data_IF_249163780606
#
_entry.id   IF_249163780606
#
_cell.length_a   1.000
_cell.length_b   1.000
_cell.length_c   1.000
_cell.angle_alpha   90.00
_cell.angle_beta   90.00
_cell.angle_gamma   90.00
#
_symmetry.space_group_name_H-M   'P 1'
#
loop_
_entity.id
_entity.type
_entity.pdbx_description
1 polymer ?
#
# COMPACT_ATOMS: atom_id res chain seq x y z
N UNK A 1 0.24 -11.21 -47.20
CA UNK A 1 0.20 -11.52 -45.99
C UNK A 1 -1.50 -11.62 -46.04
N UNK A 2 -1.79 -13.44 -45.29
CA UNK A 2 -2.87 -14.19 -45.08
C UNK A 2 -2.74 -13.46 -43.83
N UNK A 3 -4.26 -12.93 -44.14
CA UNK A 3 -5.02 -12.51 -42.74
C UNK A 3 -5.84 -13.91 -41.62
N UNK A 4 -5.06 -14.17 -41.41
CA UNK A 4 -5.72 -15.20 -40.35
C UNK A 4 -6.95 -14.57 -39.22
N UNK A 5 -8.09 -14.80 -39.85
CA UNK A 5 -8.90 -14.63 -39.25
C UNK A 5 -9.43 -15.42 -39.01
N UNK A 6 -10.64 -15.65 -37.22
CA UNK A 6 -12.00 -16.69 -36.99
C UNK A 6 -12.16 -17.27 -37.97
N UNK A 7 -12.46 -18.52 -38.54
CA UNK A 7 -13.43 -19.20 -39.67
C UNK A 7 -14.94 -19.34 -39.04
N UNK A 8 -15.54 -19.45 -39.94
CA UNK A 8 -16.58 -20.06 -39.63
C UNK A 8 -16.70 -21.89 -38.92
N UNK A 9 -15.66 -22.54 -39.48
CA UNK A 9 -15.58 -23.92 -39.08
C UNK A 9 -14.72 -23.57 -37.86
N UNK A 10 -13.91 -23.10 -37.23
CA UNK A 10 -13.38 -22.50 -35.74
C UNK A 10 -14.86 -22.63 -35.15
N UNK A 11 -15.70 -21.56 -35.67
CA UNK A 11 -16.88 -21.39 -34.85
C UNK A 11 -17.80 -22.21 -34.62
N UNK A 12 -17.95 -23.42 -35.76
CA UNK A 12 -19.06 -23.93 -35.13
C UNK A 12 -18.45 -25.16 -34.28
N UNK A 13 -17.01 -25.34 -34.54
CA UNK A 13 -16.70 -26.02 -33.70
C UNK A 13 -16.33 -25.71 -31.88
N UNK A 14 -16.00 -24.43 -31.71
CA UNK A 14 -16.14 -23.60 -30.71
C UNK A 14 -17.53 -23.97 -30.24
N UNK A 15 -18.89 -23.69 -30.31
CA UNK A 15 -20.08 -24.11 -30.56
C UNK A 15 -20.35 -25.54 -29.89
N UNK A 16 -19.58 -26.14 -30.29
CA UNK A 16 -20.18 -28.31 -30.41
C UNK A 16 -19.26 -28.53 -28.92
N UNK A 17 -17.91 -27.80 -28.63
CA UNK A 17 -17.23 -27.99 -27.66
C UNK A 17 -18.03 -27.27 -26.34
N UNK A 18 -18.35 -25.90 -26.30
CA UNK A 18 -19.43 -25.78 -25.15
C UNK A 18 -20.76 -26.52 -24.81
N UNK A 19 -21.11 -26.79 -25.89
CA UNK A 19 -22.80 -27.76 -25.75
C UNK A 19 -22.73 -28.95 -24.87
N UNK A 20 -20.99 -29.63 -25.18
CA UNK A 20 -20.45 -30.54 -24.54
C UNK A 20 -19.63 -30.24 -23.06
N UNK A 21 -19.96 -28.95 -22.80
CA UNK A 21 -18.72 -28.37 -21.63
C UNK A 21 -20.04 -28.24 -20.60
N UNK A 22 -19.34 -29.00 -19.01
CA UNK A 22 -20.03 -28.51 -17.86
C UNK A 22 -20.76 -27.60 -17.24
N UNK A 23 -19.69 -26.43 -18.05
CA UNK A 23 -20.26 -24.23 -18.32
C UNK A 23 -21.43 -24.04 -18.67
N UNK A 24 -21.62 -25.71 -19.64
CA UNK A 24 -23.24 -25.04 -20.31
C UNK A 24 -24.43 -25.01 -19.07
N UNK A 25 -24.26 -26.01 -18.19
CA UNK A 25 -25.25 -26.61 -17.24
C UNK A 25 -25.43 -25.20 -15.91
N UNK A 26 -24.05 -24.22 -16.21
CA UNK A 26 -24.32 -23.31 -15.18
C UNK A 26 -24.35 -21.84 -15.70
N UNK A 27 -24.37 -21.56 -17.04
CA UNK A 27 -24.46 -20.11 -18.05
C UNK A 27 -25.71 -19.89 -17.79
N UNK A 28 -26.94 -20.16 -17.75
CA UNK A 28 -28.01 -19.28 -17.05
C UNK A 28 -27.96 -18.94 -15.40
N UNK A 29 -27.41 -18.91 -14.54
CA UNK A 29 -26.76 -18.50 -13.48
C UNK A 29 -25.88 -17.58 -12.91
N UNK A 30 -24.94 -18.07 -14.65
CA UNK A 30 -23.51 -16.94 -14.81
C UNK A 30 -24.12 -15.44 -15.56
N UNK A 31 -25.24 -15.57 -16.01
CA UNK A 31 -25.44 -14.54 -17.13
C UNK A 31 -26.51 -14.10 -16.30
N UNK A 32 -27.24 -14.52 -15.18
CA UNK A 32 -27.86 -14.02 -14.47
C UNK A 32 -27.07 -12.77 -12.86
N UNK A 33 -26.41 -13.87 -12.30
CA UNK A 33 -25.86 -13.16 -11.19
C UNK A 33 -24.28 -13.02 -11.35
N UNK A 34 -23.68 -13.25 -12.70
CA UNK A 34 -22.01 -12.72 -12.55
C UNK A 34 -21.49 -13.52 -12.34
N UNK A 35 -20.09 -13.94 -12.54
CA UNK A 35 -19.07 -15.27 -12.16
C UNK A 35 -18.62 -15.33 -10.81
N UNK A 36 -18.43 -13.88 -10.38
CA UNK A 36 -18.29 -13.67 -8.38
C UNK A 36 -19.45 -14.32 -7.94
N UNK A 37 -20.33 -14.45 -8.04
CA UNK A 37 -21.70 -14.45 -7.43
C UNK A 37 -21.87 -16.41 -7.24
N UNK A 38 -21.65 -16.55 -8.51
CA UNK A 38 -21.83 -18.30 -8.88
C UNK A 38 -21.13 -19.43 -8.80
N UNK A 39 -19.51 -18.38 -8.59
CA UNK A 39 -18.53 -18.96 -7.93
C UNK A 39 -17.90 -19.52 -6.94
N UNK A 40 -18.72 -18.57 -5.45
CA UNK A 40 -18.11 -18.85 -4.30
C UNK A 40 -18.20 -19.93 -3.42
N UNK A 41 -17.39 -20.10 -3.01
CA UNK A 41 -17.09 -21.51 -1.79
C UNK A 41 -17.61 -21.25 -0.95
N UNK A 42 -18.64 -21.22 -0.55
CA UNK A 42 -19.00 -21.08 1.18
C UNK A 42 -18.77 -21.73 2.25
N UNK A 43 -17.83 -23.38 1.61
CA UNK A 43 -17.39 -23.95 2.51
C UNK A 43 -16.22 -23.86 2.95
N UNK A 44 -15.33 -22.77 2.70
CA UNK A 44 -14.38 -21.89 3.06
C UNK A 44 -14.23 -21.39 4.19
N UNK A 45 -15.37 -20.65 3.97
CA UNK A 45 -16.03 -19.82 5.21
C UNK A 45 -16.10 -20.69 6.45
N UNK A 46 -16.05 -21.33 6.22
CA UNK A 46 -16.42 -22.29 7.87
C UNK A 46 -15.15 -22.85 8.58
N UNK A 47 -14.26 -22.93 7.47
CA UNK A 47 -13.02 -23.28 8.08
C UNK A 47 -12.24 -22.15 8.49
N UNK A 48 -12.46 -20.81 8.06
CA UNK A 48 -11.85 -19.53 7.93
C UNK A 48 -11.90 -18.93 9.23
N UNK A 49 -11.65 -19.65 10.52
CA UNK A 49 -12.05 -19.22 12.05
C UNK A 49 -11.34 -17.89 12.41
N UNK A 50 -11.86 -16.96 13.01
CA UNK A 50 -11.49 -16.20 13.46
C UNK A 50 -11.07 -16.17 14.89
N UNK A 51 -10.02 -17.29 14.72
CA UNK A 51 -9.29 -17.88 16.45
C UNK A 51 -7.48 -17.93 15.91
N UNK A 52 -6.59 -17.92 17.32
CA UNK A 52 -5.53 -17.27 16.58
C UNK A 52 -4.72 -18.02 17.94
N UNK A 53 -3.70 -18.78 17.98
CA UNK A 53 -2.61 -19.38 18.81
C UNK A 53 -2.03 -18.03 19.27
N UNK A 54 -1.35 -17.05 18.13
CA UNK A 54 -1.00 -15.57 18.53
C UNK A 54 -1.78 -14.48 18.01
N UNK A 55 -2.04 -13.86 18.94
CA UNK A 55 -2.75 -12.65 18.52
C UNK A 55 -2.49 -11.28 19.57
N UNK A 56 -1.80 -10.05 18.68
CA UNK A 56 -1.99 -9.19 19.57
C UNK A 56 -2.67 -8.06 19.68
N UNK A 57 -2.71 -7.73 20.94
CA UNK A 57 -4.08 -6.80 20.83
C UNK A 57 -4.06 -5.32 20.21
N UNK A 58 -5.09 -5.16 19.11
CA UNK A 58 -4.83 -4.15 18.70
C UNK A 58 -6.26 -2.86 18.66
N UNK A 59 -6.18 -1.65 18.32
CA UNK A 59 -6.85 -0.52 18.54
C UNK A 59 -8.46 -0.79 17.90
N UNK A 60 -9.42 0.28 18.11
CA UNK A 60 -10.50 0.07 17.29
C UNK A 60 -9.88 0.23 15.71
N UNK A 61 -10.99 -0.36 14.79
CA UNK A 61 -11.20 -0.43 13.57
C UNK A 61 -10.59 1.19 12.96
N UNK A 62 -9.60 1.38 11.70
CA UNK A 62 -9.94 2.67 10.79
C UNK A 62 -10.60 2.85 9.42
N UNK A 63 -11.21 3.59 9.25
CA UNK A 63 -11.68 3.44 7.64
C UNK A 63 -11.13 5.08 6.75
N UNK A 64 -10.55 4.31 5.75
CA UNK A 64 -9.89 5.52 5.08
C UNK A 64 -10.80 5.40 3.77
N UNK A 65 -11.98 5.54 4.30
CA UNK A 65 -13.21 5.48 2.77
C UNK A 65 -12.14 5.32 1.57
N UNK A 66 -12.66 6.83 0.90
CA UNK A 66 -12.84 6.42 -0.63
C UNK A 66 -11.71 7.83 -0.58
N UNK A 67 -10.35 6.91 -0.23
CA UNK A 67 -9.08 7.28 -0.53
C UNK A 67 -8.05 6.53 -0.54
N UNK A 68 -6.95 6.44 -1.17
CA UNK A 68 -6.02 5.23 -1.50
C UNK A 68 -4.89 5.44 -0.17
N UNK A 69 -5.45 5.69 1.28
CA UNK A 69 -4.26 5.96 2.13
C UNK A 69 -4.01 4.49 2.86
N UNK A 70 -4.15 3.75 2.75
CA UNK A 70 -4.48 2.44 2.77
C UNK A 70 -2.73 2.22 4.08
N UNK A 71 -1.68 2.53 3.54
CA UNK A 71 -0.34 2.42 3.76
C UNK A 71 -0.13 3.34 4.54
N UNK A 72 -0.41 4.73 4.84
CA UNK A 72 -0.43 5.31 6.22
C UNK A 72 -1.35 4.98 7.37
N UNK A 73 -2.64 4.35 7.16
CA UNK A 73 -3.05 3.69 8.12
C UNK A 73 -2.89 2.59 8.78
N UNK A 74 -1.81 1.78 7.87
CA UNK A 74 -1.68 0.72 8.11
C UNK A 74 -0.55 1.08 9.06
N UNK A 75 0.74 1.72 9.13
CA UNK A 75 1.77 2.25 9.67
C UNK A 75 1.36 2.79 10.63
N UNK A 76 0.02 3.67 11.14
CA UNK A 76 -0.23 4.25 11.93
C UNK A 76 -0.86 3.44 12.74
N UNK A 77 -1.76 2.64 12.46
CA UNK A 77 -2.26 1.34 13.08
C UNK A 77 -0.97 0.40 13.95
N UNK A 78 0.28 0.66 13.13
CA UNK A 78 1.41 -0.10 14.08
C UNK A 78 2.01 0.86 15.16
N UNK A 79 1.99 2.03 14.42
CA UNK A 79 2.52 3.39 15.74
C UNK A 79 1.67 3.73 16.62
N UNK A 80 -0.02 3.52 16.60
CA UNK A 80 -0.71 3.85 17.62
C UNK A 80 -0.29 3.02 19.12
N UNK A 81 -0.07 1.87 18.58
CA UNK A 81 -0.07 0.87 19.83
C UNK A 81 0.89 1.11 21.27
N UNK A 82 2.36 1.98 20.45
CA UNK A 82 3.13 2.36 21.50
C UNK A 82 2.65 3.76 22.21
N UNK A 83 1.76 4.49 21.23
CA UNK A 83 1.27 5.52 22.25
C UNK A 83 -0.03 5.12 23.34
N UNK A 84 -0.40 4.03 22.52
CA UNK A 84 -1.29 3.61 23.69
C UNK A 84 -1.10 2.73 25.05
N UNK A 85 0.06 2.16 24.75
CA UNK A 85 1.47 1.30 25.80
C UNK A 85 1.88 2.21 26.84
N UNK A 86 1.95 3.10 26.42
CA UNK A 86 2.90 4.63 26.79
C UNK A 86 1.92 5.51 27.72
N UNK A 87 0.71 6.04 27.29
CA UNK A 87 -0.26 6.42 28.22
C UNK A 87 -0.94 5.64 28.57
N UNK A 88 -1.28 3.94 28.82
CA UNK A 88 -2.26 3.60 28.75
C UNK A 88 -3.42 3.62 28.87
N UNK A 89 -3.77 3.88 27.10
CA UNK A 89 -5.38 4.26 26.94
C UNK A 89 -5.76 2.95 26.17
N UNK A 90 -7.18 2.70 26.26
CA UNK A 90 -7.74 1.71 25.36
C UNK A 90 -7.21 1.47 24.25
N UNK A 91 -7.91 3.05 23.87
CA UNK A 91 -7.46 3.04 21.93
C UNK A 91 -7.41 4.75 21.78
N UNK A 92 -7.00 4.81 20.71
CA UNK A 92 -6.58 6.20 20.06
C UNK A 92 -6.56 5.76 18.37
N UNK A 93 -6.25 6.99 17.94
CA UNK A 93 -6.16 7.02 16.56
C UNK A 93 -5.18 8.21 15.82
N UNK A 94 -3.53 7.48 15.68
CA UNK A 94 -3.26 9.02 14.53
C UNK A 94 -3.85 9.53 13.33
N UNK A 95 -3.86 10.59 13.63
CA UNK A 95 -4.15 11.54 12.37
C UNK A 95 -3.38 10.62 11.09
N UNK A 96 -4.15 10.32 10.23
CA UNK A 96 -4.01 9.54 9.05
C UNK A 96 -4.11 10.80 7.84
N UNK A 97 -5.24 12.36 8.05
CA UNK A 97 -5.23 13.37 7.23
C UNK A 97 -3.78 14.11 7.81
N UNK A 98 -3.01 13.97 8.79
CA UNK A 98 -1.85 14.81 8.96
C UNK A 98 -0.25 14.39 8.07
N UNK A 99 -0.03 13.32 7.77
CA UNK A 99 0.95 12.86 6.49
C UNK A 99 0.18 12.84 5.46
N UNK A 100 -1.11 12.57 4.95
CA UNK A 100 -1.40 13.02 3.36
C UNK A 100 -1.70 14.24 3.14
N UNK A 101 -1.49 15.12 3.84
CA UNK A 101 -1.14 16.75 3.74
C UNK A 101 0.44 16.89 3.26
N UNK A 102 1.02 16.35 4.34
CA UNK A 102 2.44 16.21 4.07
C UNK A 102 3.03 16.21 2.84
N UNK A 103 2.44 13.98 2.70
CA UNK A 103 2.55 13.43 1.35
C UNK A 103 2.18 14.12 0.08
N UNK A 104 1.21 14.83 0.03
CA UNK A 104 0.76 15.29 -0.71
C UNK A 104 2.16 16.64 -1.44
N UNK A 105 2.33 17.59 -0.60
CA UNK A 105 2.82 19.00 -0.98
C UNK A 105 4.13 18.17 -1.40
N UNK A 106 4.63 17.05 -0.62
CA UNK A 106 6.10 16.82 -0.84
C UNK A 106 6.02 16.20 -2.29
N UNK A 107 5.07 15.14 -2.54
CA UNK A 107 5.03 14.30 -4.20
C UNK A 107 4.90 15.42 -5.14
N UNK A 108 4.47 16.60 -4.73
CA UNK A 108 4.37 17.65 -5.70
C UNK A 108 5.38 18.38 -6.13
N UNK A 109 6.61 18.72 -4.96
CA UNK A 109 7.77 19.08 -5.18
C UNK A 109 8.75 17.60 -5.87
N UNK A 110 8.33 16.84 -5.67
CA UNK A 110 9.57 15.57 -6.20
C UNK A 110 9.29 15.52 -7.45
N UNK A 111 7.87 15.53 -7.64
CA UNK A 111 7.27 15.26 -9.35
C UNK A 111 8.24 16.45 -10.40
N UNK A 112 7.89 17.65 -9.05
CA UNK A 112 8.30 18.40 -10.10
C UNK A 112 9.93 18.83 -10.36
N UNK A 113 10.66 18.51 -9.35
CA UNK A 113 11.98 17.98 -9.20
C UNK A 113 12.45 17.27 -10.76
N UNK A 114 11.95 15.94 -10.63
CA UNK A 114 11.61 14.80 -11.66
C UNK A 114 11.53 15.50 -12.89
N UNK A 115 10.73 16.36 -13.50
CA UNK A 115 10.53 17.29 -14.35
C UNK A 115 11.85 18.17 -15.03
N UNK A 116 12.24 18.79 -13.23
CA UNK A 116 13.63 19.49 -13.75
C UNK A 116 14.77 18.42 -14.61
N UNK A 117 15.09 17.25 -13.68
CA UNK A 117 15.92 16.22 -13.71
C UNK A 117 15.74 15.76 -15.38
N UNK A 118 14.21 16.06 -15.56
CA UNK A 118 13.93 14.78 -17.17
C UNK A 118 13.55 16.40 -18.21
N UNK A 119 14.14 17.29 -17.91
CA UNK A 119 13.89 18.29 -19.27
C UNK A 119 14.10 18.59 -20.42
N UNK A 120 15.28 17.69 -20.56
CA UNK A 120 15.52 17.43 -22.27
C UNK A 120 15.39 15.71 -22.58
N UNK A 121 14.33 15.29 -21.53
CA UNK A 121 13.39 14.07 -22.30
C UNK A 121 12.29 14.81 -23.48
N UNK A 122 12.34 13.91 -24.51
CA UNK A 122 11.61 14.34 -25.65
C UNK A 122 9.96 14.25 -25.14
N UNK A 123 9.29 14.66 -25.25
CA UNK A 123 7.62 14.68 -24.63
C UNK A 123 7.51 13.41 -25.50
N UNK A 124 6.26 12.68 -24.80
CA UNK A 124 5.70 11.17 -25.65
C UNK A 124 7.01 9.90 -25.25
N UNK A 125 8.04 10.29 -24.35
CA UNK A 125 9.12 9.28 -24.09
C UNK A 125 7.91 8.82 -22.73
N UNK A 126 8.77 7.19 -22.99
CA UNK A 126 8.18 6.39 -21.41
C UNK A 126 8.36 7.49 -20.10
N UNK A 127 9.58 7.89 -19.62
CA UNK A 127 9.90 7.96 -18.48
C UNK A 127 8.86 9.39 -18.34
N UNK A 128 8.46 10.26 -19.47
CA UNK A 128 7.85 11.63 -19.30
C UNK A 128 6.51 11.60 -18.71
N UNK A 129 5.97 10.00 -19.74
CA UNK A 129 4.39 9.50 -20.13
C UNK A 129 4.65 8.94 -18.56
N UNK A 130 5.25 8.24 -18.20
CA UNK A 130 4.98 7.65 -16.80
C UNK A 130 5.01 8.77 -15.22
N UNK A 131 6.08 9.82 -15.56
CA UNK A 131 5.74 10.70 -14.47
C UNK A 131 4.10 11.60 -15.15
N UNK A 132 4.21 12.02 -15.97
CA UNK A 132 2.95 12.66 -15.97
C UNK A 132 1.13 11.86 -16.05
N UNK A 133 1.44 10.50 -16.08
CA UNK A 133 0.25 9.64 -15.91
C UNK A 133 -0.37 9.28 -14.47
N UNK A 134 0.32 9.61 -13.34
CA UNK A 134 0.03 9.82 -11.98
C UNK A 134 0.89 10.40 -10.99
N UNK A 135 0.94 11.95 -11.59
CA UNK A 135 2.07 12.53 -10.75
C UNK A 135 1.66 12.83 -9.04
N UNK A 136 0.58 12.44 -8.56
CA UNK A 136 0.27 12.86 -7.05
C UNK A 136 -1.13 11.49 -6.39
N UNK A 137 -0.62 10.09 -6.78
CA UNK A 137 -1.49 9.16 -6.19
C UNK A 137 -1.63 9.64 -4.91
N UNK A 138 -2.45 8.63 -4.48
CA UNK A 138 -2.22 8.75 -2.80
C UNK A 138 -1.69 7.50 -2.45
N UNK A 139 -1.25 6.78 -2.66
CA UNK A 139 -0.33 5.57 -2.34
C UNK A 139 0.96 5.55 -2.43
N UNK A 140 1.45 4.68 -1.60
CA UNK A 140 2.88 4.80 -1.17
C UNK A 140 3.22 3.67 -0.31
N UNK A 141 4.69 3.81 -0.20
CA UNK A 141 5.64 2.80 0.63
C UNK A 141 6.16 2.58 1.91
N UNK A 142 6.50 1.99 2.08
CA UNK A 142 7.04 2.10 3.85
C UNK A 142 7.85 3.13 4.29
N UNK A 143 9.20 3.39 3.43
CA UNK A 143 9.45 3.98 3.85
C UNK A 143 9.06 5.42 3.29
N UNK A 144 8.09 5.43 2.75
CA UNK A 144 7.83 7.33 2.10
C UNK A 144 7.58 7.58 3.56
N UNK A 145 6.49 6.63 4.14
CA UNK A 145 6.27 7.05 5.29
C UNK A 145 6.99 7.17 6.54
N UNK A 146 7.91 6.69 6.54
CA UNK A 146 9.02 7.30 7.38
C UNK A 146 9.62 8.45 6.79
N UNK A 147 10.06 8.91 5.78
CA UNK A 147 10.58 10.13 5.30
C UNK A 147 9.27 11.18 5.92
N UNK A 148 7.97 10.78 5.88
CA UNK A 148 7.47 12.07 6.27
C UNK A 148 7.29 11.62 7.88
N UNK A 149 7.52 11.59 8.72
CA UNK A 149 7.27 11.03 10.02
C UNK A 149 8.68 11.92 10.71
N UNK A 150 9.82 11.30 9.82
CA UNK A 150 11.21 11.60 10.70
C UNK A 150 11.22 13.11 9.90
N UNK A 151 10.42 13.72 9.22
CA UNK A 151 10.43 15.09 8.63
C UNK A 151 9.34 16.08 9.47
N UNK A 152 8.27 15.58 10.23
CA UNK A 152 7.12 16.40 9.67
C UNK A 152 6.44 15.26 11.67
N UNK A 153 6.84 14.28 12.21
CA UNK A 153 6.46 13.99 12.93
C UNK A 153 4.83 13.22 12.83
N UNK A 154 4.12 12.65 14.09
CA UNK A 154 2.69 12.22 13.79
C UNK A 154 1.59 13.18 15.06
N UNK A 155 0.80 13.35 14.95
CA UNK A 155 -0.25 13.69 16.13
C UNK A 155 -1.68 12.96 16.07
N UNK A 156 -2.46 13.20 17.37
CA UNK A 156 -3.56 12.37 17.30
C UNK A 156 -4.98 12.84 16.54
N UNK A 157 -5.48 11.43 16.12
CA UNK A 157 -6.62 12.01 15.21
C UNK A 157 -7.62 13.54 15.75
N UNK A 158 -7.36 13.33 16.85
CA UNK A 158 -8.14 14.50 17.86
C UNK A 158 -8.17 16.38 17.17
N UNK A 159 -6.58 15.60 17.12
CA UNK A 159 -5.95 17.35 16.74
C UNK A 159 -6.23 17.64 15.44
N UNK A 160 -6.20 16.74 14.56
CA UNK A 160 -5.77 16.83 13.06
C UNK A 160 -7.31 15.99 12.63
N UNK A 161 -8.75 16.24 12.38
CA UNK A 161 -9.40 15.03 12.23
C UNK A 161 -9.53 15.01 10.98
N UNK A 162 -10.25 13.98 10.16
CA UNK A 162 -10.80 13.90 8.65
C UNK A 162 -11.54 15.35 8.12
N UNK A 163 -11.36 15.41 7.16
CA UNK A 163 -11.79 16.79 6.02
C UNK A 163 -12.89 15.16 5.08
N UNK A 164 -13.75 16.41 4.71
CA UNK A 164 -14.68 15.90 3.23
C UNK A 164 -13.40 15.44 2.20
N UNK A 165 -12.54 16.17 2.09
CA UNK A 165 -11.46 15.38 1.59
C UNK A 165 -10.66 14.39 1.39
N UNK A 166 -10.64 14.50 3.01
CA UNK A 166 -9.38 13.44 3.16
C UNK A 166 -10.04 12.34 3.37
N UNK A 167 -11.42 12.03 3.16
CA UNK A 167 -12.59 11.08 3.43
C UNK A 167 -12.91 10.52 2.10
N UNK A 168 -12.16 11.28 1.04
CA UNK A 168 -12.59 11.41 -0.54
C UNK A 168 -11.46 11.92 -1.41
N UNK A 169 -10.92 11.56 -2.08
CA UNK A 169 -9.26 12.65 -2.11
C UNK A 169 -8.80 12.65 -3.69
N UNK A 170 -10.39 12.02 -4.31
CA UNK A 170 -10.54 12.48 -6.02
C UNK A 170 -10.53 13.33 -6.59
N UNK A 171 -11.68 14.22 -5.96
CA UNK A 171 -11.57 15.54 -6.61
C UNK A 171 -10.34 16.21 -5.93
N UNK A 172 -9.66 16.48 -4.75
CA UNK A 172 -8.56 17.33 -4.75
C UNK A 172 -7.68 16.64 -5.40
N UNK A 173 -7.12 15.22 -5.34
CA UNK A 173 -6.14 15.00 -6.48
C UNK A 173 -6.18 15.59 -7.77
N UNK A 174 -7.42 15.04 -8.54
CA UNK A 174 -8.07 15.90 -9.69
C UNK A 174 -7.23 17.64 -10.15
N UNK A 175 -7.48 18.33 -9.37
CA UNK A 175 -7.38 19.30 -9.74
C UNK A 175 -5.77 20.04 -9.35
N UNK A 176 -4.94 19.25 -8.14
CA UNK A 176 -3.55 19.30 -7.99
C UNK A 176 -2.85 18.78 -8.99
N UNK A 177 -3.09 17.45 -9.79
CA UNK A 177 -2.80 16.67 -10.73
C UNK A 177 -3.24 17.88 -11.93
N UNK A 178 -4.68 18.71 -12.18
CA UNK A 178 -4.00 19.42 -13.39
C UNK A 178 -3.12 20.64 -13.38
N UNK A 179 -2.91 21.34 -11.90
CA UNK A 179 -1.57 22.41 -11.62
C UNK A 179 -0.48 21.87 -12.00
N UNK A 180 -0.74 20.19 -12.07
CA UNK A 180 1.25 19.77 -11.59
C UNK A 180 1.67 19.51 -13.59
N UNK A 181 0.79 19.11 -14.13
CA UNK A 181 1.03 18.56 -15.62
C UNK A 181 1.27 20.22 -16.45
N UNK A 182 0.06 21.06 -15.69
CA UNK A 182 0.66 22.47 -16.31
C UNK A 182 1.77 23.20 -16.33
N UNK A 183 2.32 22.74 -14.33
CA UNK A 183 3.57 23.20 -14.15
C UNK A 183 4.41 22.31 -15.22
N UNK A 184 4.78 21.21 -14.74
CA UNK A 184 5.16 20.35 -16.11
C UNK A 184 5.48 21.11 -17.94
N UNK A 185 4.03 21.32 -18.22
CA UNK A 185 4.30 21.43 -19.56
C UNK A 185 4.86 23.20 -19.57
N UNK A 186 4.67 24.07 -18.51
CA UNK A 186 5.61 25.56 -17.76
C UNK A 186 6.99 25.38 -18.09
N UNK A 187 7.31 24.44 -17.46
CA UNK A 187 8.82 24.43 -16.91
C UNK A 187 9.41 23.92 -18.63
N UNK A 188 9.20 22.79 -18.32
CA UNK A 188 9.68 22.36 -19.96
C UNK A 188 9.76 22.97 -21.39
N UNK A 189 8.64 23.79 -21.23
CA UNK A 189 8.62 24.97 -22.35
C UNK A 189 9.34 26.28 -22.27
N UNK A 190 9.60 26.52 -21.08
CA UNK A 190 10.59 27.67 -21.03
C UNK A 190 12.03 27.14 -21.01
N UNK A 191 12.59 25.94 -20.92
CA UNK A 191 13.58 25.82 -21.24
C UNK A 191 13.87 25.19 -22.52
N UNK A 192 13.39 24.48 -23.53
CA UNK A 192 12.73 24.08 -24.46
C UNK A 192 13.11 25.39 -25.62
N UNK A 193 12.38 26.40 -25.49
CA UNK A 193 11.55 27.58 -25.95
C UNK A 193 12.59 28.85 -25.86
N UNK A 194 12.40 29.19 -24.09
CA UNK A 194 13.31 30.45 -24.10
C UNK A 194 14.46 30.11 -23.46
N UNK A 195 15.19 29.05 -23.47
CA UNK A 195 16.34 28.64 -23.10
C UNK A 195 16.77 28.96 -21.31
N UNK A 196 16.44 28.90 -20.69
CA UNK A 196 16.33 28.89 -19.53
C UNK A 196 16.54 27.77 -18.64
N UNK A 197 17.89 27.97 -17.65
CA UNK A 197 18.63 27.04 -17.28
C UNK A 197 17.20 26.30 -16.04
N UNK A 198 17.94 25.31 -15.56
CA UNK A 198 16.83 24.43 -14.73
C UNK A 198 17.16 25.70 -13.56
N UNK A 199 18.22 26.42 -12.94
CA UNK A 199 18.47 27.61 -11.76
C UNK A 199 17.45 28.56 -11.99
N UNK A 200 17.67 28.98 -13.37
CA UNK A 200 16.69 30.01 -13.46
C UNK A 200 14.76 30.01 -13.51
N UNK A 201 14.19 28.25 -12.98
CA UNK A 201 13.55 27.93 -13.05
C UNK A 201 13.13 27.62 -11.80
N UNK A 202 13.54 27.76 -10.79
CA UNK A 202 13.66 27.37 -9.32
C UNK A 202 12.54 28.92 -8.64
N UNK A 203 12.33 29.76 -8.58
CA UNK A 203 11.95 30.60 -7.87
C UNK A 203 9.96 30.28 -8.25
N UNK A 204 10.33 30.12 -9.73
CA UNK A 204 8.93 29.30 -10.15
C UNK A 204 8.28 28.23 -9.62
N UNK A 205 9.36 27.57 -9.75
CA UNK A 205 8.86 25.73 -8.60
C UNK A 205 8.33 26.44 -6.97
N UNK A 206 8.61 27.61 -6.93
CA UNK A 206 8.50 27.88 -5.16
C UNK A 206 7.27 27.97 -5.60
N UNK A 207 7.18 29.40 -6.52
CA UNK A 207 5.34 29.73 -6.90
C UNK A 207 4.72 28.68 -7.05
N UNK A 208 5.02 27.79 -7.76
CA UNK A 208 4.05 26.52 -7.97
C UNK A 208 3.61 25.91 -6.87
N UNK A 209 4.60 25.33 -5.78
CA UNK A 209 4.48 24.76 -4.59
C UNK A 209 3.29 25.78 -3.73
N UNK A 210 3.77 26.89 -3.67
CA UNK A 210 2.90 28.02 -2.72
C UNK A 210 1.45 27.78 -2.92
N UNK A 211 1.24 27.34 -4.54
CA UNK A 211 -0.49 27.52 -5.11
C UNK A 211 -0.69 25.74 -4.58
N UNK A 212 0.06 24.75 -4.31
CA UNK A 212 -0.25 24.07 -4.13
C UNK A 212 -0.70 23.44 -2.63
N UNK A 213 0.26 24.28 -2.03
CA UNK A 213 0.50 24.58 -0.34
C UNK A 213 -1.43 24.88 -0.45
N UNK A 214 -1.52 26.25 -0.94
CA UNK A 214 -2.96 26.48 -0.51
C UNK A 214 -3.86 25.87 -0.90
N UNK A 215 -3.81 24.58 -2.14
CA UNK A 215 -5.31 23.78 -2.21
C UNK A 215 -5.26 22.84 -1.20
N UNK A 216 -3.84 22.56 -0.52
CA UNK A 216 -4.07 21.80 -0.01
C UNK A 216 -4.50 21.90 1.32
N UNK A 217 -4.21 23.03 2.08
CA UNK A 217 -4.81 24.00 3.48
C UNK A 217 -6.00 24.35 2.92
N UNK A 218 -6.52 24.66 2.33
CA UNK A 218 -8.16 24.89 1.79
C UNK A 218 -9.22 23.55 2.09
N UNK A 219 -8.62 22.13 1.40
CA UNK A 219 -8.91 20.83 1.77
C UNK A 219 -8.87 20.88 2.87
N UNK A 220 -7.80 20.03 3.09
CA UNK A 220 -7.42 19.60 4.37
C UNK A 220 -7.14 20.35 6.08
N UNK A 221 -7.07 21.41 5.99
CA UNK A 221 -7.26 22.64 6.50
C UNK A 221 -5.23 22.58 7.07
N UNK A 222 -4.89 23.47 7.64
CA UNK A 222 -3.42 23.73 8.27
C UNK A 222 -2.86 22.67 8.93
N UNK A 223 -1.83 22.12 9.05
CA UNK A 223 -0.97 21.01 9.96
C UNK A 223 -1.02 22.43 11.10
N UNK A 224 -1.36 21.47 12.26
CA UNK A 224 -0.68 21.74 14.20
C UNK A 224 0.93 21.73 13.67
N UNK A 225 1.22 22.92 14.06
CA UNK A 225 2.70 23.20 14.52
C UNK A 225 3.05 23.07 15.60
N UNK A 226 2.13 23.38 17.20
CA UNK A 226 1.93 22.78 18.23
C UNK A 226 0.44 22.18 18.60
N UNK A 227 0.00 21.28 19.55
CA UNK A 227 -1.12 21.15 19.79
C UNK A 227 -1.11 20.70 21.49
N UNK A 228 -2.35 21.03 22.05
CA UNK A 228 -2.42 20.03 23.38
C UNK A 228 -3.55 18.71 22.96
N UNK A 229 -3.07 17.49 23.84
CA UNK A 229 -3.85 16.09 23.86
C UNK A 229 -4.21 16.21 24.85
N UNK A 230 -5.23 15.72 25.34
CA UNK A 230 -6.07 14.99 26.36
C UNK A 230 -6.57 13.96 26.08
N UNK A 231 -6.59 13.26 26.95
CA UNK A 231 -7.01 11.58 27.04
C UNK A 231 -7.53 11.40 28.59
N UNK A 232 -8.13 10.42 28.78
CA UNK A 232 -8.43 9.41 29.69
C UNK A 232 -8.07 8.12 29.91
N UNK A 233 -7.18 7.37 30.86
CA UNK A 233 -6.52 6.38 31.04
C UNK A 233 -7.12 5.45 31.22
N UNK A 234 -6.70 3.91 31.35
CA UNK A 234 -7.55 2.84 31.78
C UNK A 234 -7.89 2.80 33.05
N UNK A 235 -7.02 4.22 34.20
CA UNK A 235 -7.90 4.03 35.70
C UNK A 235 -8.60 5.12 35.69
N UNK A 236 -9.36 5.38 34.66
CA UNK A 236 -9.78 7.08 34.54
C UNK A 236 -9.77 8.15 34.64
N UNK A 237 -8.19 7.99 34.66
CA UNK A 237 -7.09 9.19 35.26
C UNK A 237 -7.52 10.40 33.75
N UNK A 238 -7.66 11.59 34.14
CA UNK A 238 -7.29 12.72 33.34
C UNK A 238 -6.21 12.86 33.01
N UNK A 239 -5.33 12.79 31.13
CA UNK A 239 -4.00 13.02 31.41
C UNK A 239 -4.37 14.14 30.45
N UNK A 240 -2.86 15.25 30.28
CA UNK A 240 -3.20 15.91 29.72
C UNK A 240 -1.24 16.61 28.87
N UNK A 241 -1.06 16.34 27.14
CA UNK A 241 0.22 16.65 27.02
C UNK A 241 0.39 18.21 26.28
N UNK A 242 0.09 19.25 26.85
CA UNK A 242 0.15 20.50 26.04
C UNK A 242 1.52 20.94 25.72
N UNK A 243 1.36 21.83 24.56
CA UNK A 243 2.27 22.69 23.97
C UNK A 243 3.69 21.67 23.30
N UNK A 244 3.07 20.58 22.61
CA UNK A 244 3.98 19.55 21.86
C UNK A 244 3.71 19.74 20.75
N UNK A 245 5.07 19.39 19.85
CA UNK A 245 4.73 19.96 18.53
C UNK A 245 4.79 18.48 18.07
N UNK A 246 4.44 18.21 17.09
CA UNK A 246 4.30 16.28 15.95
C UNK A 246 5.53 15.70 16.24
N UNK A 247 6.57 16.15 16.20
CA UNK A 247 7.84 15.24 15.66
C UNK A 247 8.05 14.91 17.73
N UNK A 248 8.12 15.98 18.46
CA UNK A 248 8.22 16.03 20.02
C UNK A 248 6.73 14.48 20.44
N UNK A 249 5.68 14.79 20.05
CA UNK A 249 4.96 13.69 20.48
C UNK A 249 5.46 12.48 19.16
N UNK A 250 5.94 12.06 18.27
CA UNK A 250 6.43 11.20 17.71
C UNK A 250 7.75 10.69 18.37
N UNK A 251 8.52 11.46 18.44
CA UNK A 251 10.00 10.83 19.61
C UNK A 251 9.52 9.96 21.06
N UNK A 252 8.44 11.13 22.24
CA UNK A 252 8.03 10.93 23.13
C UNK A 252 7.32 9.23 23.31
N UNK A 253 6.28 9.48 22.72
CA UNK A 253 5.39 8.64 22.67
C UNK A 253 5.26 7.02 21.54
N UNK A 254 5.53 7.82 20.28
CA UNK A 254 5.49 6.61 19.28
C UNK A 254 6.74 5.86 20.07
N UNK A 255 8.04 6.84 19.60
CA UNK A 255 9.59 6.41 20.07
C UNK A 255 9.84 4.99 19.06
N UNK A 256 9.48 5.10 18.23
CA UNK A 256 10.14 3.73 17.44
C UNK A 256 11.01 4.13 16.65
N UNK A 257 12.37 3.30 16.44
CA UNK A 257 13.32 4.10 15.70
C UNK A 257 13.33 3.65 14.12
N UNK A 258 12.96 4.28 13.18
CA UNK A 258 11.91 3.68 12.19
C UNK A 258 13.30 2.85 11.50
N UNK A 259 14.29 3.63 11.20
CA UNK A 259 15.81 3.13 10.37
C UNK A 259 15.50 1.61 11.07
N UNK A 260 15.38 0.98 12.12
CA UNK A 260 15.41 -0.39 12.31
C UNK A 260 14.69 -0.85 11.60
N UNK A 261 13.24 -0.84 10.86
CA UNK A 261 12.68 -1.40 10.17
C UNK A 261 12.91 -1.47 8.66
N UNK A 262 12.70 -2.59 8.17
CA UNK A 262 13.10 -2.60 6.63
C UNK A 262 11.94 -3.23 5.57
N UNK A 263 11.78 -3.08 4.65
CA UNK A 263 10.65 -3.57 3.75
C UNK A 263 11.32 -5.13 3.14
N UNK A 264 10.81 -6.10 3.90
CA UNK A 264 11.34 -7.30 3.03
C UNK A 264 10.24 -8.08 2.19
N UNK A 265 10.38 -8.18 0.51
CA UNK A 265 9.77 -8.69 -0.16
C UNK A 265 9.74 -10.00 -0.50
N UNK A 266 9.03 -10.76 -1.34
CA UNK A 266 8.92 -12.15 -2.09
C UNK A 266 8.30 -11.99 -3.00
N UNK A 267 9.28 -11.84 -4.37
CA UNK A 267 8.39 -12.15 -5.67
C UNK A 267 9.67 -13.18 -6.12
N UNK A 268 9.18 -13.94 -6.68
CA UNK A 268 10.35 -15.11 -6.91
C UNK A 268 10.82 -14.78 -8.28
N UNK A 269 11.38 -15.17 -9.37
CA UNK A 269 11.75 -14.62 -10.35
C UNK A 269 13.22 -13.93 -10.95
N UNK A 270 13.85 -14.16 -12.27
CA UNK A 270 15.06 -13.75 -12.54
C UNK A 270 15.16 -12.10 -12.63
N UNK A 271 13.82 -11.36 -12.74
CA UNK A 271 13.73 -10.56 -12.73
C UNK A 271 14.11 -9.73 -10.92
N UNK A 272 13.56 -10.25 -10.07
CA UNK A 272 14.09 -10.82 -8.34
C UNK A 272 14.52 -11.58 -8.11
N UNK A 273 16.08 -12.04 -8.45
CA UNK A 273 16.45 -12.41 -7.61
C UNK A 273 16.29 -12.79 -5.53
N UNK A 274 16.58 -13.41 -5.31
CA UNK A 274 16.20 -13.56 -3.79
C UNK A 274 17.93 -13.22 -2.60
N UNK A 275 17.62 -12.81 -2.09
CA UNK A 275 18.59 -12.51 -1.60
C UNK A 275 19.58 -11.27 -1.62
N UNK A 276 18.78 -10.10 -2.74
CA UNK A 276 19.14 -8.95 -3.16
C UNK A 276 18.32 -7.80 -2.44
N UNK A 277 19.18 -6.74 -2.71
CA UNK A 277 18.18 -5.34 -2.13
C UNK A 277 18.33 -4.50 -3.93
N UNK A 278 16.27 -3.61 -3.46
CA UNK A 278 16.22 -3.76 -5.03
C UNK A 278 15.66 -2.21 -4.16
N UNK A 279 15.40 -0.93 -5.06
CA UNK A 279 15.01 0.17 -5.24
C UNK A 279 14.67 0.15 -6.21
N UNK A 280 13.36 1.26 -7.00
CA UNK A 280 12.75 1.90 -7.96
C UNK A 280 12.89 3.36 -8.30
N UNK A 281 13.43 3.55 -9.69
CA UNK A 281 13.50 5.22 -10.42
C UNK A 281 12.53 5.94 -10.35
N UNK A 282 12.44 6.75 -9.78
CA UNK A 282 11.12 7.96 -9.65
C UNK A 282 10.69 7.56 -7.89
N UNK A 283 10.93 6.43 -7.60
CA UNK A 283 9.36 5.88 -6.61
C UNK A 283 10.11 6.59 -5.25
N UNK A 284 9.53 7.61 -4.88
CA UNK A 284 9.66 8.67 -3.70
C UNK A 284 8.32 9.75 -3.13
N UNK A 285 9.03 10.84 -2.15
CA UNK A 285 8.07 11.45 -1.63
C UNK A 285 8.40 12.80 -1.27
N UNK A 286 9.78 12.72 -0.70
CA UNK A 286 10.55 13.71 -0.12
C UNK A 286 11.82 13.71 -1.08
N UNK A 287 12.05 14.92 -1.77
CA UNK A 287 13.04 15.37 -2.12
C UNK A 287 14.62 14.85 -1.64
N UNK A 288 15.30 14.11 -1.51
CA UNK A 288 16.43 14.12 -0.70
C UNK A 288 16.14 13.06 0.81
N UNK A 289 14.82 12.53 0.40
CA UNK A 289 14.57 11.31 1.74
C UNK A 289 15.71 10.31 1.58
N UNK A 290 14.72 9.38 2.53
CA UNK A 290 15.54 7.93 2.09
C UNK A 290 15.06 7.21 1.27
N UNK A 291 15.32 6.38 0.09
CA UNK A 291 15.70 6.03 -1.23
C UNK A 291 13.93 4.35 -0.55
N UNK A 292 13.15 4.37 -1.47
CA UNK A 292 12.62 3.06 -1.40
C UNK A 292 13.71 2.02 -1.03
N UNK A 293 13.64 0.86 -0.35
CA UNK A 293 14.32 -0.19 -0.43
C UNK A 293 13.93 -1.22 0.15
N UNK A 294 14.26 -2.30 -0.44
CA UNK A 294 13.41 -3.76 -0.64
C UNK A 294 14.50 -4.19 -0.23
N UNK A 295 14.80 -5.35 0.75
CA UNK A 295 15.17 -6.73 0.43
C UNK A 295 14.55 -8.18 0.25
N UNK A 296 14.65 -8.93 -1.35
CA UNK A 296 13.83 -9.85 -1.75
C UNK A 296 14.25 -11.19 -0.56
N UNK A 297 13.47 -11.73 -0.12
CA UNK A 297 13.53 -13.17 0.77
C UNK A 297 12.84 -14.26 -0.39
N UNK A 298 13.23 -15.43 0.22
CA UNK A 298 11.68 -16.20 -0.19
C UNK A 298 10.61 -16.64 0.95
N UNK A 299 9.88 -16.62 0.02
CA UNK A 299 8.03 -16.93 1.37
C UNK A 299 8.37 -17.28 2.46
N UNK A 300 8.65 -18.49 2.47
CA UNK A 300 8.91 -18.77 3.98
C UNK A 300 9.38 -18.30 4.62
N UNK A 301 11.24 -17.34 4.49
CA UNK A 301 11.60 -16.95 4.97
C UNK A 301 10.80 -15.69 5.88
N UNK A 302 10.02 -15.25 4.80
CA UNK A 302 9.00 -14.02 5.37
C UNK A 302 8.16 -14.17 6.55
N UNK A 303 7.82 -15.39 6.18
CA UNK A 303 6.32 -16.11 7.30
C UNK A 303 7.02 -16.39 8.31
N UNK A 304 8.11 -17.06 8.74
CA UNK A 304 9.29 -16.85 9.87
C UNK A 304 9.46 -15.50 10.52
N UNK A 305 10.04 -14.29 9.27
CA UNK A 305 10.03 -13.27 10.32
C UNK A 305 8.81 -12.32 10.29
N UNK A 306 7.80 -12.97 9.82
CA UNK A 306 6.19 -12.43 10.53
C UNK A 306 6.31 -12.85 11.94
N UNK A 307 6.01 -14.34 11.89
CA UNK A 307 5.68 -15.15 13.28
C UNK A 307 6.89 -14.43 14.27
N UNK A 308 7.88 -14.36 14.12
CA UNK A 308 9.08 -14.05 14.96
C UNK A 308 9.08 -12.61 15.80
N UNK A 309 8.03 -11.66 14.49
CA UNK A 309 7.66 -10.01 15.09
C UNK A 309 6.16 -9.80 16.13
N UNK A 310 5.55 -11.25 15.48
CA UNK A 310 4.22 -11.10 16.34
C UNK A 310 4.10 -11.69 17.83
N UNK A 311 5.26 -12.71 17.85
CA UNK A 311 5.62 -13.59 18.96
C UNK A 311 6.16 -12.71 20.09
N UNK A 312 7.06 -11.55 19.26
CA UNK A 312 7.33 -10.43 20.58
C UNK A 312 5.98 -9.43 20.83
N UNK A 313 5.34 -9.71 20.20
CA UNK A 313 4.29 -9.16 20.67
C UNK A 313 3.92 -7.39 19.90
N UNK A 314 4.28 -7.85 18.75
CA UNK A 314 4.99 -6.34 17.70
C UNK A 314 3.90 -6.85 16.52
N UNK A 315 3.24 -6.57 15.41
CA UNK A 315 2.14 -6.24 14.85
C UNK A 315 2.79 -5.75 13.22
N UNK A 316 2.58 -6.39 12.14
CA UNK A 316 3.33 -6.12 10.93
C UNK A 316 2.36 -5.55 9.83
N UNK A 317 3.58 -4.43 9.19
CA UNK A 317 2.85 -3.27 7.95
C UNK A 317 2.81 -4.71 6.90
N UNK A 318 2.41 -4.90 5.85
CA UNK A 318 2.13 -5.67 4.56
C UNK A 318 1.48 -5.45 3.87
N UNK A 319 2.08 -5.32 2.41
CA UNK A 319 1.71 -5.01 1.53
C UNK A 319 0.86 -6.63 0.28
N UNK A 320 -0.15 -6.00 -0.31
CA UNK A 320 -0.31 -7.19 -1.12
C UNK A 320 -1.32 -6.90 -2.08
N UNK A 321 -1.68 -7.69 -3.37
CA UNK A 321 -2.45 -7.52 -3.63
C UNK A 321 -4.03 -7.99 -3.30
N UNK A 322 -4.42 -7.09 -2.38
CA UNK A 322 -6.33 -7.12 -2.21
C UNK A 322 -7.37 -8.42 -2.59
N UNK A 323 -6.80 -7.56 -4.02
CA UNK A 323 -8.46 -7.81 -5.06
C UNK A 323 -8.24 -9.46 -5.35
N UNK A 324 -7.43 -10.14 -4.78
CA UNK A 324 -6.95 -11.48 -5.32
C UNK A 324 -7.44 -12.16 -4.61
N UNK A 325 -8.84 -13.43 -5.16
CA UNK A 325 -9.55 -14.16 -4.30
C UNK A 325 -9.33 -13.67 -3.09
N UNK A 326 -10.18 -12.45 -2.61
CA UNK A 326 -10.60 -12.06 -1.48
C UNK A 326 -12.35 -11.49 -1.46
N UNK A 327 -12.78 -12.18 -0.41
CA UNK A 327 -14.35 -12.30 -0.41
C UNK A 327 -14.85 -11.13 0.75
N UNK A 328 -14.80 -9.92 0.32
CA UNK A 328 -15.10 -8.63 1.13
C UNK A 328 -15.41 -8.36 2.38
N UNK A 329 -17.37 -8.98 1.82
CA UNK A 329 -18.39 -9.21 3.06
C UNK A 329 -17.55 -10.02 4.38
N UNK A 330 -17.46 -11.10 3.90
CA UNK A 330 -17.29 -11.68 5.26
C UNK A 330 -15.87 -11.96 5.80
N UNK A 331 -15.04 -10.93 4.45
CA UNK A 331 -13.38 -10.73 5.16
C UNK A 331 -12.68 -12.02 4.95
N UNK A 332 -12.89 -12.99 3.74
CA UNK A 332 -12.31 -14.38 3.81
C UNK A 332 -10.95 -14.07 2.78
N UNK A 333 -9.79 -14.03 3.14
CA UNK A 333 -8.98 -14.12 1.56
C UNK A 333 -8.48 -15.21 1.46
N UNK A 334 -8.60 -16.32 0.85
CA UNK A 334 -8.46 -17.73 0.52
C UNK A 334 -8.05 -18.04 -0.99
N UNK A 335 -7.27 -18.39 -1.56
CA UNK A 335 -6.93 -19.25 -3.08
C UNK A 335 -8.25 -19.82 -3.69
N UNK A 336 -8.86 -20.72 -2.63
CA UNK A 336 -10.18 -21.27 -2.76
C UNK A 336 -11.44 -21.17 -2.70
N UNK A 337 -11.68 -19.94 -2.31
CA UNK A 337 -12.87 -19.01 -2.32
C UNK A 337 -13.58 -19.08 -3.35
N UNK A 338 -13.21 -18.85 -4.71
CA UNK A 338 -14.05 -19.11 -5.63
C UNK A 338 -13.48 -20.31 -6.36
N UNK A 339 -14.55 -20.79 -6.73
CA UNK A 339 -14.12 -22.68 -7.80
C UNK A 339 -14.76 -21.75 -9.42
N UNK A 340 -13.82 -20.75 -9.85
CA UNK A 340 -13.85 -19.84 -11.01
C UNK A 340 -13.85 -20.75 -12.32
N UNK A 341 -12.59 -21.81 -12.37
CA UNK A 341 -12.42 -22.95 -13.29
C UNK A 341 -13.14 -24.18 -13.39
N UNK A 342 -14.06 -24.60 -12.23
CA UNK A 342 -15.08 -25.30 -12.58
C UNK A 342 -16.23 -24.42 -13.01
N UNK A 343 -16.95 -23.29 -13.13
CA UNK A 343 -17.38 -22.38 -13.71
C UNK A 343 -17.36 -22.11 -15.24
N UNK A 344 -16.42 -21.64 -14.90
CA UNK A 344 -16.11 -21.30 -16.48
C UNK A 344 -14.94 -22.98 -17.19
N UNK A 345 -14.92 -23.96 -16.67
CA UNK A 345 -14.48 -25.14 -17.02
C UNK A 345 -12.67 -24.45 -17.87
N UNK A 346 -11.96 -23.77 -17.13
CA UNK A 346 -11.29 -23.33 -17.84
C UNK A 346 -9.41 -23.33 -16.23
N UNK A 347 -8.52 -23.58 -16.43
CA UNK A 347 -7.62 -23.11 -15.47
C UNK A 347 -6.64 -22.43 -15.38
N UNK A 348 -6.63 -21.34 -14.85
CA UNK A 348 -5.95 -20.23 -14.41
C UNK A 348 -4.77 -20.69 -14.06
N UNK A 349 -3.79 -21.01 -14.04
CA UNK A 349 -2.81 -21.75 -13.93
C UNK A 349 -0.75 -20.62 -13.55
N UNK A 350 -0.96 -19.68 -13.82
CA UNK A 350 -0.17 -19.09 -14.01
C UNK A 350 0.71 -18.43 -12.66
N UNK A 351 1.89 -18.34 -12.15
CA UNK A 351 2.68 -18.26 -10.89
C UNK A 351 2.83 -17.08 -10.70
N UNK A 352 3.18 -16.97 -9.28
CA UNK A 352 3.68 -15.17 -8.67
C UNK A 352 4.42 -14.54 -9.65
N UNK A 353 5.33 -15.13 -9.96
CA UNK A 353 6.34 -14.53 -10.78
C UNK A 353 5.96 -14.19 -12.01
N UNK A 354 5.01 -14.76 -12.75
CA UNK A 354 4.35 -14.85 -14.22
C UNK A 354 2.81 -13.78 -14.08
N UNK A 355 2.57 -13.56 -13.43
CA UNK A 355 1.15 -13.07 -12.85
C UNK A 355 2.09 -11.41 -13.10
N UNK A 356 3.21 -11.49 -11.83
CA UNK A 356 3.76 -10.15 -11.93
C UNK A 356 4.47 -9.21 -13.20
N UNK A 357 5.03 -10.45 -13.76
CA UNK A 357 6.32 -10.28 -14.93
C UNK A 357 4.87 -10.18 -16.24
N UNK A 358 3.97 -10.55 -16.09
CA UNK A 358 2.74 -10.21 -17.39
C UNK A 358 1.59 -9.31 -17.28
N UNK A 359 1.98 -8.86 -15.74
CA UNK A 359 0.76 -7.20 -15.26
C UNK A 359 -0.54 -8.20 -14.62
N UNK A 360 -0.34 -9.16 -14.36
CA UNK A 360 -1.75 -9.99 -13.60
C UNK A 360 -1.77 -9.84 -11.94
N UNK A 361 -0.76 -9.44 -11.42
CA UNK A 361 -0.72 -9.06 -10.04
C UNK A 361 0.51 -8.37 -9.50
N UNK A 362 0.21 -7.60 -8.65
CA UNK A 362 1.33 -6.84 -7.57
C UNK A 362 0.71 -5.69 -6.18
N UNK A 363 1.16 -5.12 -5.76
CA UNK A 363 1.02 -4.84 -4.41
C UNK A 363 0.01 -3.29 -4.72
N UNK A 364 -1.33 -3.99 -4.39
CA UNK A 364 -2.26 -2.85 -4.20
C UNK A 364 -2.95 -2.40 -3.22
N UNK A 365 -2.80 -2.80 -2.17
CA UNK A 365 -3.09 -2.45 -0.85
C UNK A 365 -2.43 -2.71 0.31
N UNK A 366 -2.14 -2.06 1.31
CA UNK A 366 -1.35 -2.47 2.52
C UNK A 366 -2.47 -2.49 3.97
N UNK A 367 -2.06 -3.15 4.35
CA UNK A 367 -2.44 -3.99 6.16
C UNK A 367 -2.09 -3.90 7.04
N UNK A 368 -2.48 -4.63 7.75
CA UNK A 368 -1.85 -5.08 9.35
C UNK A 368 -1.84 -6.56 9.92
N UNK A 369 -0.92 -7.27 9.55
CA UNK A 369 -1.03 -8.79 10.55
C UNK A 369 -0.92 -8.63 11.56
N UNK A 370 -2.35 -9.16 12.58
CA UNK A 370 -1.76 -8.43 13.86
C UNK A 370 -2.31 -10.55 14.76
N UNK A 371 -2.19 -11.14 13.82
CA UNK A 371 -1.97 -12.67 14.61
C UNK A 371 -2.15 -13.58 13.84
N UNK A 372 -1.33 -14.77 14.10
CA UNK A 372 -1.34 -16.19 13.53
C UNK A 372 -1.68 -17.27 14.14
N UNK A 373 -2.25 -18.32 13.19
CA UNK A 373 -2.53 -19.63 14.10
C UNK A 373 -1.84 -20.26 13.47
N UNK A 374 -0.78 -21.22 14.50
CA UNK A 374 -0.17 -22.19 14.22
C UNK A 374 -0.63 -23.60 14.16
N UNK A 375 -0.03 -24.80 13.41
CA UNK A 375 -0.86 -25.86 13.96
C UNK A 375 0.64 -26.57 13.77
N UNK A 376 0.88 -27.46 14.68
CA UNK A 376 2.43 -28.23 14.67
C UNK A 376 3.62 -27.15 14.19
N UNK A 377 3.05 -26.40 14.77
CA UNK A 377 4.59 -24.63 14.27
C UNK A 377 4.28 -24.55 13.65
N UNK A 378 3.33 -24.86 12.23
CA UNK A 378 3.27 -24.09 10.75
C UNK A 378 1.96 -22.64 11.01
N UNK A 379 1.77 -21.79 10.14
CA UNK A 379 0.92 -21.21 10.08
C UNK A 379 0.23 -21.72 9.10
N UNK A 380 -1.53 -21.76 9.69
CA UNK A 380 -2.30 -21.80 8.95
C UNK A 380 -2.99 -20.57 8.18
N UNK A 381 -3.63 -19.95 9.13
CA UNK A 381 -4.15 -18.66 8.87
C UNK A 381 -3.47 -17.37 9.48
N UNK A 382 -4.02 -16.42 9.16
CA UNK A 382 -3.26 -14.96 9.76
C UNK A 382 -4.61 -14.21 9.73
N UNK A 383 -4.04 -13.47 11.08
CA UNK A 383 -5.56 -12.36 11.48
C UNK A 383 -5.05 -10.80 10.95
N UNK A 384 -5.99 -10.13 9.99
CA UNK A 384 -5.24 -9.03 9.37
C UNK A 384 -6.38 -7.67 10.04
N UNK A 385 -5.81 -6.65 10.37
CA UNK A 385 -6.59 -5.30 10.35
C UNK A 385 -6.21 -4.83 8.89
N UNK A 386 -7.97 -4.29 8.27
CA UNK A 386 -8.07 -3.77 7.57
C UNK A 386 -8.77 -2.38 7.99
N UNK A 387 -8.50 -1.25 7.02
CA UNK A 387 -9.03 0.11 7.41
C UNK A 387 -9.99 0.59 6.28
N UNK A 388 -11.07 -0.31 6.52
CA UNK A 388 -12.30 -0.23 5.34
C UNK A 388 -13.22 -0.14 6.43
N UNK A 389 -13.31 0.19 7.61
CA UNK A 389 -14.31 0.23 8.91
C UNK A 389 -14.76 -0.99 8.88
N UNK A 390 -15.61 -0.86 10.21
CA UNK A 390 -16.37 -2.12 11.11
C UNK A 390 -17.51 -2.63 10.25
N UNK A 391 -17.96 -2.35 9.35
CA UNK A 391 -19.09 -3.24 8.60
C UNK A 391 -18.42 -4.11 8.14
N UNK A 392 -17.32 -4.39 7.81
CA UNK A 392 -17.08 -5.64 7.05
C UNK A 392 -16.13 -6.81 7.44
N UNK A 393 -16.12 -7.56 7.23
CA UNK A 393 -15.33 -9.08 7.71
C UNK A 393 -16.03 -8.96 9.03
N UNK A 394 -14.90 -9.56 9.81
CA UNK A 394 -15.01 -9.57 11.12
C UNK A 394 -15.01 -8.19 12.11
N UNK A 395 -15.80 -7.40 12.49
CA UNK A 395 -15.50 -6.12 12.67
C UNK A 395 -14.66 -5.74 12.12
N UNK A 396 -14.23 -5.38 10.72
CA UNK A 396 -13.06 -4.81 9.63
C UNK A 396 -12.36 -5.86 9.88
N UNK A 397 -11.96 -6.89 10.87
CA UNK A 397 -10.71 -7.77 10.54
C UNK A 397 -11.07 -8.94 9.37
N UNK A 398 -10.38 -9.21 8.68
CA UNK A 398 -9.94 -10.07 8.05
C UNK A 398 -8.84 -11.37 8.40
N UNK A 399 -9.40 -12.58 7.66
CA UNK A 399 -8.96 -13.74 7.98
C UNK A 399 -7.97 -13.97 6.90
N UNK A 400 -6.87 -14.37 6.40
CA UNK A 400 -6.16 -14.86 5.56
C UNK A 400 -5.63 -15.63 5.32
N UNK A 401 -5.77 -17.09 4.61
CA UNK A 401 -4.80 -18.17 3.97
C UNK A 401 -3.71 -18.20 4.00
N UNK A 402 -2.52 -19.69 4.90
CA UNK A 402 -1.38 -19.31 4.75
C UNK A 402 -0.87 -19.94 3.03
N UNK A 403 -2.43 -20.33 2.00
CA UNK A 403 -1.70 -20.03 0.79
C UNK A 403 -2.14 -19.34 -0.02
N UNK A 404 -3.28 -18.12 0.60
CA UNK A 404 -3.17 -16.59 0.09
C UNK A 404 -1.98 -16.06 0.34
N UNK A 405 -1.31 -16.25 1.66
CA UNK A 405 0.12 -15.51 1.85
C UNK A 405 0.87 -15.56 0.85
N UNK A 406 1.10 -16.74 0.55
CA UNK A 406 2.25 -17.48 -0.41
C UNK A 406 1.99 -16.80 -2.02
N UNK A 407 0.42 -17.02 -2.53
CA UNK A 407 0.52 -16.10 -3.84
C UNK A 407 0.53 -14.44 -4.06
N UNK A 408 0.23 -14.03 -2.68
CA UNK A 408 -0.55 -12.66 -3.11
C UNK A 408 -0.03 -11.32 -2.14
N UNK A 409 0.76 -11.99 -1.10
CA UNK A 409 1.51 -11.18 -0.47
C UNK A 409 3.02 -10.65 -1.00
N UNK A 410 3.24 -9.28 -0.78
CA UNK A 410 4.37 -9.23 -1.87
C UNK A 410 5.64 -9.07 -0.86
N UNK A 411 5.08 -7.85 0.16
CA UNK A 411 6.23 -6.96 1.21
C UNK A 411 5.38 -7.40 2.82
N UNK A 412 6.31 -7.68 4.01
CA UNK A 412 6.54 -7.68 5.36
C UNK A 412 7.02 -6.50 5.81
N UNK A 413 6.94 -4.90 6.60
CA UNK A 413 7.87 -4.52 7.52
C UNK A 413 8.50 -5.33 8.45
N UNK A 414 9.90 -5.58 8.44
CA UNK A 414 10.45 -6.35 9.58
C UNK A 414 11.48 -5.26 10.46
N UNK A 415 11.74 -5.59 11.61
CA UNK A 415 12.63 -4.88 12.62
C UNK A 415 13.64 -6.10 12.46
N UNK A 416 14.60 -5.25 11.84
CA UNK A 416 16.11 -5.61 11.59
C UNK A 416 17.12 -6.49 12.45
N UNK A 417 16.20 -6.30 13.62
CA UNK A 417 16.67 -7.39 14.79
C UNK A 417 16.50 -9.26 14.51
N UNK A 418 15.40 -9.17 13.69
CA UNK A 418 14.87 -10.85 13.29
C UNK A 418 15.52 -10.78 12.40
N UNK A 419 16.39 -10.00 11.47
CA UNK A 419 17.11 -10.63 10.10
C UNK A 419 18.47 -11.09 10.64
N UNK A 420 19.23 -12.25 10.02
CA UNK A 420 20.14 -12.75 9.91
C UNK A 420 21.15 -11.46 9.70
N UNK A 421 22.41 -11.72 10.14
CA UNK A 421 23.80 -10.88 10.02
C UNK A 421 23.52 -10.45 8.28
N UNK A 422 23.85 -11.86 7.62
CA UNK A 422 24.18 -12.04 6.39
C UNK A 422 22.67 -11.44 5.72
N UNK A 423 21.37 -11.25 5.99
CA UNK A 423 20.29 -10.26 5.73
C UNK A 423 20.78 -8.88 5.93
N UNK A 424 21.15 -8.77 7.21
CA UNK A 424 21.70 -7.14 7.46
C UNK A 424 22.49 -6.57 6.33
N UNK A 425 23.38 -7.33 5.96
CA UNK A 425 24.59 -7.25 5.29
C UNK A 425 24.46 -6.62 3.48
N UNK A 426 22.89 -6.78 3.12
CA UNK A 426 22.69 -7.02 1.88
C UNK A 426 21.92 -5.98 1.81
N UNK A 427 21.42 -4.96 3.08
CA UNK A 427 21.11 -3.74 2.74
C UNK A 427 21.60 -2.75 2.68
N UNK A 428 23.35 -3.07 3.17
CA UNK A 428 24.38 -1.92 3.01
C UNK A 428 24.87 -2.21 1.50
N UNK A 429 24.53 -2.79 0.28
CA UNK A 429 24.98 -2.59 -0.55
C UNK A 429 24.32 -2.28 -1.52
N UNK A 430 24.73 -1.58 -2.57
CA UNK A 430 23.84 -0.86 -3.41
C UNK A 430 22.80 -1.49 -3.83
N UNK A 431 21.65 -1.32 -3.98
CA UNK A 431 20.17 -1.88 -4.43
C UNK A 431 20.50 -2.10 -5.49
N UNK A 432 19.71 -3.21 -6.33
CA UNK A 432 19.60 -2.73 -7.84
C UNK A 432 18.51 -2.11 -8.25
N UNK A 433 18.58 -1.38 -9.07
CA UNK A 433 17.61 0.06 -9.64
C UNK A 433 16.34 -0.37 -10.57
N UNK A 434 15.52 -0.74 -10.21
CA UNK A 434 14.51 -0.72 -11.25
C UNK A 434 13.59 -0.09 -11.87
N UNK A 435 13.39 -0.13 -13.10
CA UNK A 435 12.38 0.53 -13.59
C UNK A 435 11.32 1.72 -13.32
N UNK A 436 10.94 2.96 -13.48
CA UNK A 436 9.91 3.69 -12.57
C UNK A 436 8.35 2.77 -12.52
N UNK A 437 8.54 1.88 -13.51
CA UNK A 437 7.07 1.39 -14.17
C UNK A 437 7.22 0.08 -13.88
N UNK A 438 7.69 -0.37 -12.63
CA UNK A 438 8.32 -1.64 -12.06
C UNK A 438 7.10 -1.90 -10.81
N UNK A 439 6.54 -3.00 -11.27
CA UNK A 439 5.49 -3.90 -10.50
C UNK A 439 5.48 -3.41 -9.11
N UNK A 440 6.83 -3.73 -8.37
CA UNK A 440 7.49 -3.51 -7.05
C UNK A 440 7.51 -2.37 -6.75
N UNK A 441 7.19 -1.30 -7.56
CA UNK A 441 6.89 0.46 -7.04
C UNK A 441 5.25 0.63 -6.45
N UNK A 442 4.32 -0.15 -7.08
CA UNK A 442 2.96 -0.27 -6.61
C UNK A 442 2.51 -0.33 -5.13
N UNK A 443 1.82 0.42 -4.83
CA UNK A 443 0.74 0.48 -3.35
C UNK A 443 -0.40 1.17 -3.32
N UNK A 444 -1.68 0.98 -3.39
CA UNK A 444 -2.95 1.47 -3.73
C UNK A 444 -3.04 2.29 -4.87
N UNK A 445 -3.10 1.62 -6.13
CA UNK A 445 -3.65 2.44 -7.51
C UNK A 445 -4.96 2.71 -7.48
#
# INVERSE_FOLDING_TARGET
MSFEAITEDELKKFKKEFAESKSEAVQGAVMAQGIPAVSINKSVEALMTHQYSINVESGDITNQKRSGRCWMFAATNVMRLEVMKKLKIKNMELSQAYPLFWDKLEKSNFFLENILKTIDEPNGSRITDFLLSSPIGDGGQWTMFVNLVEKYGVCPKDVYPETASSSNTQAMDKYITLKLREYACTLRKLHQEEKKTVEELRPLKEKMLSEVYHILAVCLGEPPVKFTYEYVDEDKKFGRIADITPKEFFDKYVGLKLDDYVSVLSCPGPRYPFEKAFTVKYLNNVEGGNKVLYINLPIERVKELVIKQLSDNRVVWFGSDVGQFSYTPDGVMSTEMWNVNKVLGTEFGMTKAERVDYGESLMTHAMVITGVNLVDNKPNRWRVENSWGDAIGDKGYFVMSDDWFNEFVYQAVIDKKYLTEDEVKILEQDPIELEAWDPMGSLAL
#
